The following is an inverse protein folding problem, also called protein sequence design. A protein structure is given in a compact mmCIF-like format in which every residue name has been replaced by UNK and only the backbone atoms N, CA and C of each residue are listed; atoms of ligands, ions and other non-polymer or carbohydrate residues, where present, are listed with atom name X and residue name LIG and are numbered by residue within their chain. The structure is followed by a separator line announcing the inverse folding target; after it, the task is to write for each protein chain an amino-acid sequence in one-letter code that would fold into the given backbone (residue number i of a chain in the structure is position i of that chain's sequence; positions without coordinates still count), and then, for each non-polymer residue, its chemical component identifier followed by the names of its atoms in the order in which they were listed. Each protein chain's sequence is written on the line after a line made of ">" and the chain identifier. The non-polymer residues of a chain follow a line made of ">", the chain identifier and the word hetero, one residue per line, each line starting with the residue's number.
data_IF_153787164551
#
_entry.id   IF_153787164551
#
_cell.length_a   1.000
_cell.length_b   1.000
_cell.length_c   1.000
_cell.angle_alpha   90.00
_cell.angle_beta   90.00
_cell.angle_gamma   90.00
#
_symmetry.space_group_name_H-M   'P 1'
#
loop_
_entity.id
_entity.type
_entity.pdbx_description
1 polymer ?
#
# COMPACT_ATOMS: atom_id res chain seq x y z
N UNK A 1 -23.81 12.58 -2.95
CA UNK A 1 -23.39 12.04 -2.57
C UNK A 1 -22.55 11.26 -3.55
N UNK A 2 -21.16 12.01 -3.16
CA UNK A 2 -20.06 11.35 -4.32
C UNK A 2 -19.46 9.60 -3.13
N UNK A 3 -18.84 8.45 -3.84
CA UNK A 3 -19.12 7.36 -3.47
C UNK A 3 -17.82 7.30 -3.52
N UNK A 4 -16.81 7.00 -2.35
CA UNK A 4 -15.58 7.00 -2.36
C UNK A 4 -15.13 5.64 -2.90
N UNK A 5 -14.18 5.41 -3.93
CA UNK A 5 -13.12 4.35 -3.82
C UNK A 5 -11.82 3.91 -2.42
N UNK A 6 -11.80 2.81 -2.31
CA UNK A 6 -10.68 2.47 -1.29
C UNK A 6 -10.19 1.62 -2.23
N UNK A 7 -9.19 1.49 -2.39
CA UNK A 7 -7.98 0.60 -2.69
C UNK A 7 -7.39 -0.02 -1.42
N UNK A 8 -7.64 -0.88 -1.19
CA UNK A 8 -6.94 -1.91 0.04
C UNK A 8 -5.70 -2.20 -0.80
N UNK A 9 -4.35 -2.47 -0.08
CA UNK A 9 -3.47 -2.68 0.03
C UNK A 9 -1.74 -1.33 0.02
N UNK A 10 -1.62 -1.17 0.95
CA UNK A 10 -1.17 0.29 1.15
C UNK A 10 -1.94 1.21 0.31
N UNK A 11 -3.26 1.46 1.26
CA UNK A 11 -3.88 2.63 0.55
C UNK A 11 -3.02 3.57 0.87
N UNK A 12 -1.96 3.95 0.37
CA UNK A 12 -1.58 5.45 0.23
C UNK A 12 -2.69 5.89 -0.99
N UNK A 13 -3.79 6.64 -0.73
CA UNK A 13 -4.08 7.65 -1.57
C UNK A 13 -6.26 7.20 -1.16
N UNK A 14 -6.63 6.89 -0.23
CA UNK A 14 -8.21 7.21 0.24
C UNK A 14 -8.43 8.68 0.18
N UNK A 15 -9.04 9.05 -1.10
CA UNK A 15 -10.30 10.59 -0.71
C UNK A 15 -9.55 12.18 -0.76
N UNK A 16 -9.06 12.95 -1.93
CA UNK A 16 -9.34 13.59 -1.69
C UNK A 16 -10.47 14.45 -1.99
N UNK A 17 -11.12 14.89 -0.94
CA UNK A 17 -12.00 16.13 -0.57
C UNK A 17 -11.74 17.10 -1.30
N UNK A 18 -12.09 17.61 -1.93
CA UNK A 18 -11.80 19.46 -2.46
C UNK A 18 -11.88 20.03 -1.32
N UNK A 19 -10.62 20.74 -0.39
CA UNK A 19 -11.21 21.72 0.87
C UNK A 19 -9.88 22.68 0.48
N UNK A 20 -10.22 24.37 1.03
CA UNK A 20 -9.38 25.31 0.81
C UNK A 20 -8.89 25.46 1.72
N UNK A 21 -7.93 24.42 2.19
CA UNK A 21 -6.44 24.24 3.00
C UNK A 21 -6.31 23.07 3.22
N UNK A 22 -4.95 23.20 3.24
CA UNK A 22 -3.93 21.87 3.52
C UNK A 22 -4.42 20.85 4.14
N UNK A 23 -5.15 19.75 3.58
CA UNK A 23 -5.71 18.71 4.96
C UNK A 23 -4.37 17.94 5.52
N UNK A 24 -4.43 17.67 6.85
CA UNK A 24 -4.09 16.81 7.84
C UNK A 24 -4.44 15.45 7.95
N UNK A 25 -4.03 14.27 7.70
CA UNK A 25 -4.62 13.05 7.87
C UNK A 25 -3.67 12.52 8.68
N UNK A 26 -3.97 11.70 10.01
CA UNK A 26 -3.13 10.56 10.37
C UNK A 26 -3.95 8.99 10.98
N UNK A 27 -3.29 8.23 10.94
CA UNK A 27 -3.83 6.67 10.74
C UNK A 27 -2.85 6.12 11.78
N UNK A 28 -3.32 4.92 12.13
CA UNK A 28 -3.13 3.65 12.56
C UNK A 28 -4.05 2.67 12.57
N UNK A 29 -3.29 1.44 12.39
CA UNK A 29 -3.06 0.16 12.30
C UNK A 29 -3.12 -0.88 13.31
N UNK A 30 -3.80 -2.20 13.53
CA UNK A 30 -3.01 -3.47 13.91
C UNK A 30 -3.31 -4.51 13.35
N UNK A 31 -2.18 -4.88 12.90
CA UNK A 31 -3.04 -6.49 11.98
C UNK A 31 -1.78 -7.52 12.69
N UNK A 32 -2.80 -8.86 11.94
CA UNK A 32 -2.17 -10.08 12.06
C UNK A 32 -0.71 -10.48 11.69
N UNK A 33 -0.42 -9.79 10.56
CA UNK A 33 1.00 -9.95 9.58
C UNK A 33 0.83 -8.18 9.00
N UNK A 34 2.30 -7.93 8.61
CA UNK A 34 2.56 -6.98 7.40
C UNK A 34 3.05 -7.77 6.46
N UNK A 35 1.75 -7.68 5.42
CA UNK A 35 2.32 -8.34 4.20
C UNK A 35 2.47 -7.26 3.55
N UNK A 36 3.48 -6.54 2.54
CA UNK A 36 4.10 -6.62 0.98
C UNK A 36 4.10 -7.36 -0.15
N UNK A 37 3.81 -6.53 -1.20
CA UNK A 37 3.58 -7.38 -2.35
C UNK A 37 3.00 -8.63 -2.33
N UNK A 38 2.54 -9.16 -1.40
CA UNK A 38 2.47 -10.75 -1.13
C UNK A 38 3.46 -11.38 -0.11
N UNK A 39 4.55 -10.30 -0.05
CA UNK A 39 5.62 -11.16 1.31
C UNK A 39 5.17 -10.42 2.34
N UNK A 40 5.42 -11.77 3.54
CA UNK A 40 5.60 -11.28 4.88
C UNK A 40 6.43 -10.40 5.47
N UNK A 41 6.34 -8.82 6.26
CA UNK A 41 7.52 -8.18 6.73
C UNK A 41 7.65 -8.05 7.79
N UNK A 42 7.07 -9.07 8.46
CA UNK A 42 6.77 -9.66 10.10
C UNK A 42 7.02 -10.92 10.56
N UNK A 43 7.67 -11.96 9.53
CA UNK A 43 7.34 -13.60 9.89
C UNK A 43 5.91 -13.98 10.23
N UNK A 44 5.02 -13.57 10.22
CA UNK A 44 3.88 -13.94 10.24
C UNK A 44 3.49 -13.64 11.92
N UNK A 45 4.13 -12.72 12.25
CA UNK A 45 3.92 -12.00 13.61
C UNK A 45 2.85 -10.70 13.67
N UNK A 46 1.89 -10.31 14.29
CA UNK A 46 1.56 -8.90 14.83
C UNK A 46 2.11 -7.54 14.13
N UNK A 47 2.16 -6.83 12.99
CA UNK A 47 1.94 -5.45 13.04
C UNK A 47 1.36 -4.46 13.52
N UNK A 48 1.99 -3.52 14.27
CA UNK A 48 1.45 -1.95 14.15
C UNK A 48 1.80 -1.26 13.57
N UNK A 49 1.23 -0.51 12.96
CA UNK A 49 1.27 0.74 11.73
C UNK A 49 0.41 2.15 12.01
N UNK A 50 1.29 2.90 11.58
CA UNK A 50 0.62 4.35 11.26
C UNK A 50 1.25 5.10 10.49
N UNK A 51 0.36 6.57 10.18
CA UNK A 51 1.19 7.41 9.21
C UNK A 51 0.72 8.35 9.41
N UNK A 52 1.38 9.74 8.90
CA UNK A 52 1.29 11.13 8.52
C UNK A 52 1.00 11.54 7.33
N UNK A 53 0.11 12.47 7.05
CA UNK A 53 -0.38 12.56 5.34
C UNK A 53 -0.78 14.67 5.95
N UNK A 54 0.15 15.20 4.50
CA UNK A 54 -0.67 16.18 4.23
C UNK A 54 -0.93 16.29 2.68
N UNK A 55 -2.16 17.26 2.12
CA UNK A 55 -2.27 16.69 0.92
C UNK A 55 -2.82 18.87 0.44
N UNK A 56 -2.35 19.50 -0.03
CA UNK A 56 -2.88 20.24 -0.77
C UNK A 56 -3.86 20.23 -1.97
N UNK A 57 -4.66 21.57 -2.12
CA UNK A 57 -5.74 21.30 -2.86
C UNK A 57 -5.26 21.25 -4.31
N UNK A 58 -4.08 21.45 -4.67
CA UNK A 58 -3.28 21.98 -5.89
C UNK A 58 -3.22 20.10 -6.47
N UNK A 59 -3.39 19.11 -5.39
CA UNK A 59 -3.20 17.95 -5.32
C UNK A 59 -1.84 17.11 -5.15
N UNK A 60 -1.10 18.02 -4.67
CA UNK A 60 0.30 18.20 -4.36
C UNK A 60 0.48 17.24 -3.25
N UNK A 61 0.88 16.27 -2.62
CA UNK A 61 0.56 15.28 -1.02
C UNK A 61 2.29 15.19 -0.52
N UNK A 62 2.40 14.73 0.64
CA UNK A 62 3.75 14.41 1.47
C UNK A 62 3.31 13.35 2.75
N UNK A 63 3.83 12.65 2.99
CA UNK A 63 3.55 11.71 4.26
C UNK A 63 4.54 11.03 4.59
N UNK A 64 4.42 10.42 5.74
CA UNK A 64 4.95 9.45 6.03
C UNK A 64 4.30 8.39 6.82
N UNK A 65 4.77 6.94 6.63
CA UNK A 65 4.41 5.91 7.25
C UNK A 65 5.09 4.68 7.96
N UNK A 66 4.86 4.38 8.58
CA UNK A 66 5.49 3.31 9.53
C UNK A 66 5.60 2.05 10.19
N UNK A 67 6.07 1.07 10.25
CA UNK A 67 5.76 -0.58 10.79
C UNK A 67 6.33 -1.16 11.42
N UNK A 68 6.57 -1.94 12.19
CA UNK A 68 7.21 -3.11 12.87
C UNK A 68 7.72 -3.62 11.44
N UNK A 69 9.24 -4.37 11.59
CA UNK A 69 9.29 -5.64 10.40
C UNK A 69 10.48 -6.71 10.87
N UNK A 70 10.37 -7.45 10.57
CA UNK A 70 11.17 -8.52 11.50
C UNK A 70 11.82 -9.50 10.07
N UNK A 71 12.92 -9.13 9.62
CA UNK A 71 13.28 -9.95 8.39
C UNK A 71 14.71 -11.05 9.17
N UNK A 72 15.21 -11.14 10.46
CA UNK A 72 15.63 -11.70 10.94
C UNK A 72 17.42 -11.54 10.96
N UNK A 73 17.30 -9.97 10.47
CA UNK A 73 19.14 -9.71 10.31
C UNK A 73 19.42 -7.94 10.71
N UNK A 74 17.62 -7.88 11.92
CA UNK A 74 18.10 -6.65 12.58
C UNK A 74 17.36 -5.72 12.84
N UNK A 75 16.79 -5.62 11.61
CA UNK A 75 15.89 -4.49 10.88
C UNK A 75 14.82 -4.53 11.91
N UNK A 76 13.69 -3.75 12.72
CA UNK A 76 12.89 -3.78 13.73
C UNK A 76 12.18 -2.76 13.46
N UNK A 77 12.43 -1.85 12.21
CA UNK A 77 11.26 -0.39 12.18
C UNK A 77 11.60 -0.28 10.73
N UNK A 78 10.08 -0.21 9.70
CA UNK A 78 10.12 0.38 8.78
C UNK A 78 9.51 1.63 8.66
N UNK A 79 10.39 2.96 7.80
CA UNK A 79 10.02 4.19 7.90
C UNK A 79 9.78 4.89 6.99
N UNK A 80 8.60 5.09 6.45
CA UNK A 80 8.46 5.56 4.91
C UNK A 80 8.09 6.80 4.57
N UNK A 81 8.98 7.92 3.67
CA UNK A 81 8.69 9.22 3.55
C UNK A 81 8.32 8.82 1.58
N UNK A 82 7.20 9.97 1.41
CA UNK A 82 6.87 10.04 0.10
C UNK A 82 6.23 11.33 -0.35
N UNK A 83 6.18 11.60 -1.54
CA UNK A 83 5.62 12.71 -2.07
C UNK A 83 5.21 12.51 -3.33
N UNK A 84 4.21 13.27 -3.33
CA UNK A 84 3.37 13.28 -5.21
C UNK A 84 2.23 14.67 -5.31
N UNK A 85 1.71 14.03 -6.34
CA UNK A 85 1.04 14.48 -7.19
C UNK A 85 -0.09 13.69 -7.48
N UNK A 86 -0.78 14.12 -7.33
CA UNK A 86 -2.15 13.14 -7.13
C UNK A 86 -3.46 14.12 -7.79
N UNK A 87 -4.20 13.32 -8.92
CA UNK A 87 -6.00 14.53 -8.97
C UNK A 87 -6.87 13.19 -9.95
N UNK A 88 -7.72 14.09 -10.83
CA UNK A 88 -8.50 13.41 -11.36
C UNK A 88 -9.16 14.46 -12.71
N UNK A 89 -9.64 13.55 -13.77
CA UNK A 89 -10.10 14.71 -14.96
C UNK A 89 -11.39 14.19 -14.84
N UNK A 90 -11.91 15.48 -15.69
CA UNK A 90 -13.40 15.79 -15.80
C UNK A 90 -13.68 13.69 -16.23
N UNK A 91 -13.07 13.30 -16.89
CA UNK A 91 -13.78 12.08 -17.49
C UNK A 91 -13.95 10.84 -16.44
N UNK A 92 -13.56 11.07 -15.38
CA UNK A 92 -13.04 10.02 -14.51
C UNK A 92 -11.78 9.50 -14.04
N UNK A 93 -10.92 9.52 -15.14
CA UNK A 93 -9.38 8.96 -14.83
C UNK A 93 -8.79 9.40 -13.89
N UNK A 94 -8.08 8.82 -12.70
CA UNK A 94 -7.63 9.14 -11.63
C UNK A 94 -6.15 9.09 -12.27
N UNK A 95 -5.17 9.81 -11.69
CA UNK A 95 -4.05 9.53 -11.93
C UNK A 95 -3.12 10.26 -10.49
N UNK A 96 -1.57 9.57 -10.30
CA UNK A 96 -1.09 10.04 -8.79
C UNK A 96 0.75 9.62 -9.80
N UNK A 97 1.33 10.19 -9.68
CA UNK A 97 2.33 10.08 -9.59
C UNK A 97 3.71 10.61 -8.46
N UNK A 98 4.35 9.89 -7.85
CA UNK A 98 5.48 9.52 -6.11
C UNK A 98 6.28 9.33 -6.69
N UNK A 99 7.40 9.25 -5.47
CA UNK A 99 8.11 9.11 -5.19
C UNK A 99 7.84 8.60 -3.70
N UNK A 100 8.41 7.30 -3.16
CA UNK A 100 8.69 6.87 -2.35
C UNK A 100 10.15 5.97 -1.77
N UNK A 101 10.18 6.35 -0.82
CA UNK A 101 11.54 6.20 -0.06
C UNK A 101 11.33 5.18 1.24
N UNK A 102 11.53 4.29 0.80
CA UNK A 102 11.76 3.10 2.32
C UNK A 102 12.94 3.09 3.07
N UNK A 103 12.91 3.28 4.33
CA UNK A 103 14.03 3.52 5.07
C UNK A 103 13.76 2.59 6.35
N UNK A 104 14.48 1.71 6.98
CA UNK A 104 15.21 0.94 7.63
C UNK A 104 16.16 1.51 8.75
N UNK A 105 15.36 1.92 9.73
CA UNK A 105 16.21 2.86 10.59
C UNK A 105 17.38 1.75 11.40
N UNK A 106 19.05 2.01 11.10
CA UNK A 106 19.96 1.18 11.52
C UNK A 106 20.47 0.13 10.65
N UNK A 107 19.35 0.08 9.93
CA UNK A 107 20.10 -1.40 8.89
C UNK A 107 20.09 -0.62 7.54
N UNK A 108 20.39 0.39 6.81
CA UNK A 108 20.52 1.48 5.93
C UNK A 108 21.23 0.52 4.50
N UNK A 109 21.18 -0.38 4.33
CA UNK A 109 21.59 -1.01 3.72
C UNK A 109 20.64 -1.81 3.04
N UNK A 110 18.98 -2.05 3.73
CA UNK A 110 17.89 -2.32 3.53
C UNK A 110 16.95 -1.09 2.41
N UNK A 111 17.68 0.17 2.59
CA UNK A 111 17.12 1.29 2.28
C UNK A 111 16.60 1.00 0.79
N UNK A 112 15.91 1.72 0.22
CA UNK A 112 15.62 1.67 -1.58
C UNK A 112 14.37 3.13 -1.32
N UNK A 113 14.40 3.07 -3.12
CA UNK A 113 13.80 4.27 -3.60
C UNK A 113 12.47 3.85 -4.45
N UNK A 114 11.65 4.35 -4.62
CA UNK A 114 10.69 3.84 -6.13
C UNK A 114 10.41 5.42 -6.48
N UNK A 115 10.03 5.61 -8.08
CA UNK A 115 8.82 6.56 -9.03
C UNK A 115 7.90 5.74 -9.16
N UNK A 116 6.71 6.07 -9.28
CA UNK A 116 5.67 5.55 -9.23
C UNK A 116 4.74 6.47 -10.13
N UNK A 117 3.64 5.71 -10.88
CA UNK A 117 2.74 5.85 -11.64
C UNK A 117 1.26 5.06 -11.36
N UNK A 118 0.85 5.84 -10.98
CA UNK A 118 -0.60 5.14 -10.55
C UNK A 118 -1.90 5.86 -11.73
N UNK A 119 -3.04 4.86 -12.40
CA UNK A 119 -3.69 5.63 -12.97
C UNK A 119 -5.07 4.20 -12.84
N UNK A 120 -6.14 5.45 -12.28
CA UNK A 120 -7.56 4.34 -11.84
C UNK A 120 -8.79 5.02 -12.76
N UNK A 121 -9.50 4.17 -13.47
CA UNK A 121 -10.79 4.39 -13.96
C UNK A 121 -11.86 3.46 -13.57
N UNK A 122 -13.05 4.03 -13.24
CA UNK A 122 -13.95 3.35 -12.79
C UNK A 122 -14.06 2.12 -11.27
N UNK A 123 -13.45 0.84 -11.48
CA UNK A 123 -13.58 0.22 -10.88
C UNK A 123 -11.67 -0.72 -11.08
N UNK A 124 -11.24 -0.32 -11.78
CA UNK A 124 -10.07 -0.98 -12.20
C UNK A 124 -8.87 0.13 -12.03
N UNK A 125 -7.62 -0.53 -11.58
CA UNK A 125 -6.57 0.28 -11.47
C UNK A 125 -5.28 0.02 -11.90
N UNK A 126 -3.90 0.61 -12.25
CA UNK A 126 -2.74 0.04 -12.62
C UNK A 126 -1.99 0.72 -11.98
N UNK A 127 -0.85 0.58 -11.56
CA UNK A 127 0.27 0.91 -10.69
C UNK A 127 1.38 0.48 -11.17
N UNK A 128 2.52 1.02 -11.88
CA UNK A 128 4.50 1.12 -12.48
C UNK A 128 5.18 1.85 -11.19
N UNK A 129 5.78 0.77 -11.01
CA UNK A 129 6.60 1.40 -9.31
C UNK A 129 8.22 0.86 -10.55
N UNK A 130 9.02 2.58 -10.68
CA UNK A 130 10.21 2.26 -11.13
C UNK A 130 11.14 2.65 -9.89
N UNK A 131 11.85 0.97 -9.50
CA UNK A 131 13.24 0.89 -8.80
C UNK A 131 13.89 1.86 -8.71
N UNK A 132 14.81 2.61 -8.11
CA UNK A 132 15.81 3.06 -8.66
C UNK A 132 16.83 2.60 -7.77
N UNK A 133 18.23 2.87 -8.62
CA UNK A 133 19.34 2.64 -9.00
C UNK A 133 19.40 0.62 -9.08
N UNK A 134 19.02 -0.05 -7.61
CA UNK A 134 19.18 -1.86 -7.93
C UNK A 134 17.83 -2.14 -7.46
N UNK A 135 16.90 -1.21 -7.26
CA UNK A 135 15.58 -2.07 -6.37
C UNK A 135 15.06 -2.38 -7.74
N UNK A 136 14.48 -3.56 -7.63
CA UNK A 136 13.30 -3.79 -9.26
C UNK A 136 12.48 -3.15 -9.28
N UNK A 137 11.45 -3.43 -10.28
CA UNK A 137 10.01 -2.63 -10.74
C UNK A 137 9.20 -3.36 -10.53
N UNK A 138 8.13 -2.78 -10.29
CA UNK A 138 6.85 -3.53 -9.88
C UNK A 138 5.49 -2.86 -10.81
N UNK A 139 4.92 -3.86 -11.68
CA UNK A 139 3.51 -3.59 -11.66
C UNK A 139 2.67 -4.05 -10.94
N UNK A 140 1.54 -3.49 -10.80
CA UNK A 140 0.15 -3.78 -10.24
C UNK A 140 -0.81 -3.66 -11.01
N UNK A 141 -1.94 -4.40 -10.93
CA UNK A 141 -3.30 -4.32 -11.61
C UNK A 141 -4.29 -4.72 -10.15
N UNK A 142 -5.26 -3.50 -9.92
CA UNK A 142 -6.12 -3.70 -9.06
C UNK A 142 -7.99 -3.78 -9.27
N UNK A 143 -8.75 -4.23 -8.78
CA UNK A 143 -9.69 -4.56 -9.20
C UNK A 143 -10.52 -3.95 -8.05
N UNK A 144 -11.10 -3.25 -7.94
CA UNK A 144 -12.20 -2.34 -6.15
C UNK A 144 -13.80 -2.89 -6.63
N UNK A 145 -14.06 -3.21 -6.37
CA UNK A 145 -16.15 -3.69 -6.45
C UNK A 145 -16.53 -2.33 -5.74
N UNK A 146 -16.20 -1.73 -5.48
CA UNK A 146 -17.28 -0.59 -5.01
C UNK A 146 -17.55 -0.55 -3.52
N UNK A 147 -19.19 -1.05 -3.33
CA UNK A 147 -19.26 -0.22 -2.30
C UNK A 147 -19.49 -1.76 -1.50
N UNK A 148 -19.11 -3.22 -2.17
CA UNK A 148 -19.09 -4.39 -1.59
C UNK A 148 -17.88 -4.81 -0.84
N UNK A 149 -17.09 -3.69 -0.82
CA UNK A 149 -15.12 -3.82 0.32
C UNK A 149 -14.87 -5.26 -0.26
N UNK A 150 -15.07 -5.79 -1.62
CA UNK A 150 -14.25 -6.87 -2.20
C UNK A 150 -13.65 -5.95 -3.41
N UNK A 151 -12.08 -6.44 -2.85
CA UNK A 151 -10.76 -5.90 -3.93
C UNK A 151 -9.96 -7.39 -4.28
N UNK A 152 -9.63 -7.31 -5.31
CA UNK A 152 -8.66 -8.03 -6.10
C UNK A 152 -7.26 -7.37 -6.56
N UNK A 153 -6.38 -7.55 -6.30
CA UNK A 153 -4.30 -7.13 -6.86
C UNK A 153 -4.10 -8.60 -7.61
N UNK A 154 -3.23 -8.35 -8.52
CA UNK A 154 -2.32 -9.04 -8.94
C UNK A 154 -1.26 -7.88 -9.06
N UNK A 155 -0.13 -8.46 -8.66
CA UNK A 155 1.42 -7.83 -8.75
C UNK A 155 2.34 -8.90 -9.69
N UNK A 156 3.36 -8.45 -10.30
CA UNK A 156 4.52 -8.90 -10.91
C UNK A 156 5.48 -7.83 -10.36
N UNK A 157 6.66 -8.48 -9.46
CA UNK A 157 7.61 -7.81 -8.63
C UNK A 157 8.84 -8.45 -9.28
N UNK A 158 9.49 -7.62 -10.50
CA UNK A 158 10.88 -8.22 -11.23
C UNK A 158 11.84 -8.72 -10.36
N UNK A 159 12.78 -9.82 -11.11
CA UNK A 159 13.34 -10.76 -9.91
C UNK A 159 12.82 -11.18 -9.28
N UNK A 160 11.80 -11.13 -8.12
CA UNK A 160 11.02 -11.44 -7.08
C UNK A 160 10.18 -12.54 -6.86
N UNK A 161 9.02 -11.83 -8.00
CA UNK A 161 7.71 -12.84 -8.31
C UNK A 161 6.67 -12.38 -8.10
N UNK A 162 5.39 -12.86 -8.57
CA UNK A 162 4.07 -12.70 -9.09
C UNK A 162 3.14 -12.54 -7.04
N UNK A 163 2.43 -11.82 -7.49
CA UNK A 163 1.32 -11.70 -6.12
C UNK A 163 0.19 -11.80 -6.58
N UNK A 164 -0.67 -12.04 -5.73
CA UNK A 164 -2.50 -12.13 -5.81
C UNK A 164 -2.68 -11.63 -4.30
N UNK A 165 -3.53 -10.66 -4.00
CA UNK A 165 -4.43 -10.83 -2.94
C UNK A 165 -5.98 -10.07 -3.48
N UNK A 166 -6.60 -10.74 -2.37
CA UNK A 166 -7.84 -10.97 -2.23
C UNK A 166 -8.32 -10.44 -1.11
N UNK A 167 -9.13 -9.26 -0.80
CA UNK A 167 -9.27 -8.49 0.17
C UNK A 167 -10.84 -8.19 0.37
N UNK A 168 -11.20 -8.22 1.54
CA UNK A 168 -12.57 -7.46 2.01
C UNK A 168 -12.58 -6.87 3.02
N UNK A 169 -13.08 -5.43 2.96
CA UNK A 169 -13.62 -4.71 4.05
C UNK A 169 -14.80 -5.03 4.37
N UNK A 170 -14.83 -5.13 5.83
CA UNK A 170 -16.19 -5.25 6.38
C UNK A 170 -17.21 -4.06 6.58
N UNK A 171 -18.46 -4.02 6.26
CA UNK A 171 -19.20 -2.97 6.10
C UNK A 171 -19.56 -2.87 7.47
N UNK A 172 -19.16 -2.89 8.26
CA UNK A 172 -19.29 -2.78 9.95
C UNK A 172 -17.99 -2.24 10.94
N UNK A 173 -17.39 -1.35 11.62
CA UNK A 173 -16.98 -1.20 12.66
C UNK A 173 -17.05 -2.21 13.90
N UNK A 174 -16.09 -2.36 14.14
CA UNK A 174 -16.04 -3.23 15.67
C UNK A 174 -15.34 -2.30 16.97
N UNK A 175 -15.72 -1.39 17.45
CA UNK A 175 -15.46 -0.87 18.27
C UNK A 175 -14.89 0.43 18.20
N UNK A 176 -15.58 0.53 17.16
CA UNK A 176 -15.59 2.09 16.26
C UNK A 176 -14.14 1.79 15.48
N UNK A 177 -13.56 0.53 15.41
CA UNK A 177 -12.23 0.51 14.18
C UNK A 177 -12.90 -0.57 13.23
N UNK A 178 -12.03 0.12 11.62
CA UNK A 178 -12.29 -0.61 10.63
C UNK A 178 -11.85 -1.83 10.78
N UNK A 179 -12.35 -2.71 10.02
CA UNK A 179 -11.79 -4.36 10.07
C UNK A 179 -11.47 -4.75 8.34
N UNK A 180 -10.79 -5.13 8.41
CA UNK A 180 -9.92 -5.44 6.88
C UNK A 180 -9.62 -6.78 6.76
N UNK A 181 -10.01 -7.62 6.12
CA UNK A 181 -9.17 -9.21 6.21
C UNK A 181 -8.93 -9.38 4.32
N UNK A 182 -7.97 -9.72 4.49
CA UNK A 182 -6.96 -10.08 2.88
C UNK A 182 -6.77 -11.36 3.42
N UNK A 183 -6.54 -12.49 1.98
CA UNK A 183 -6.18 -12.91 1.83
C UNK A 183 -4.87 -12.87 0.64
N UNK A 184 -3.36 -13.17 0.63
CA UNK A 184 -1.99 -12.95 -0.22
C UNK A 184 -1.35 -14.51 -0.34
N UNK A 185 -1.04 -14.26 -1.62
CA UNK A 185 -0.70 -15.39 -2.33
C UNK A 185 0.92 -14.73 -3.15
N UNK A 186 1.80 -15.55 -2.52
CA UNK A 186 3.19 -14.65 -3.45
C UNK A 186 3.68 -16.28 -4.00
N UNK A 187 3.76 -15.94 -5.19
CA UNK A 187 4.69 -16.84 -5.94
C UNK A 187 5.62 -16.69 -6.40
N UNK A 188 7.03 -16.96 -5.84
CA UNK A 188 8.29 -16.86 -6.65
C UNK A 188 9.47 -16.98 -7.27
N UNK A 189 9.77 -16.23 -7.89
CA UNK A 189 10.82 -16.76 -9.23
C UNK A 189 11.69 -17.74 -8.60
N UNK A 190 12.33 -18.83 -9.88
CA UNK A 190 13.09 -19.67 -9.50
C UNK A 190 14.82 -19.03 -9.11
N UNK A 191 15.13 -17.88 -9.64
CA UNK A 191 15.87 -17.40 -9.44
C UNK A 191 16.28 -15.99 -8.27
N UNK A 192 15.01 -15.72 -7.41
CA UNK A 192 15.13 -14.77 -6.43
C UNK A 192 15.57 -15.11 -5.58
N UNK A 193 15.40 -16.92 -5.22
CA UNK A 193 16.28 -17.43 -3.77
C UNK A 193 14.69 -17.62 -2.43
N UNK A 194 13.89 -16.56 -2.92
CA UNK A 194 12.45 -16.37 -2.05
C UNK A 194 11.58 -17.88 -2.51
N UNK A 195 11.14 -18.69 -1.22
CA UNK A 195 9.98 -19.39 -1.27
C UNK A 195 8.22 -18.71 -1.27
N UNK A 196 7.36 -19.33 -1.73
CA UNK A 196 6.14 -19.36 -2.21
C UNK A 196 5.64 -19.15 -0.89
N UNK A 197 4.53 -17.94 -0.76
CA UNK A 197 4.31 -17.97 0.52
C UNK A 197 2.76 -17.75 0.21
N UNK A 198 1.63 -18.16 1.31
CA UNK A 198 0.40 -18.07 1.28
C UNK A 198 -0.40 -17.62 2.57
N UNK A 199 -0.65 -16.18 3.08
CA UNK A 199 -1.12 -15.80 4.15
C UNK A 199 -2.67 -15.28 4.25
N UNK A 200 -3.16 -15.42 5.47
CA UNK A 200 -4.34 -14.97 5.73
C UNK A 200 -4.00 -13.33 6.61
N UNK A 201 -4.44 -12.64 6.79
CA UNK A 201 -4.50 -11.47 7.26
C UNK A 201 -5.88 -10.52 8.06
N UNK A 202 -5.68 -10.35 9.31
CA UNK A 202 -6.83 -10.01 9.66
C UNK A 202 -6.02 -7.84 10.46
N UNK A 203 -6.79 -6.94 9.85
CA UNK A 203 -6.76 -5.72 10.19
C UNK A 203 -7.69 -5.15 10.86
N UNK A 204 -7.29 -4.05 11.82
CA UNK A 204 -8.16 -3.59 12.65
C UNK A 204 -7.52 -1.76 12.49
N UNK A 205 -7.72 -0.93 11.94
CA UNK A 205 -7.74 0.36 11.66
C UNK A 205 -8.52 1.62 12.23
N UNK A 206 -8.05 2.86 12.30
CA UNK A 206 -8.86 4.18 12.39
C UNK A 206 -7.59 5.24 12.18
#
# INVERSE_FOLDING_TARGET
>A
MKKLLRFGVIALLSSFSWLQAAEFESNVAMSSDYVWRGMTQTSEEPAISGGFDIAGENGLYFGTWASNVEFGDGAALELDWYAGYAGETEGGLSYDIGYLAFTYPGEDSLDFEEIYLGLGYSYFGVTYSSGQDSAPDNVELSLSLGDTGLGLTYGDYDEYGEYTILSYDLPVAIAGLGVSLAWNDFSAEDSSGLADEDTFVITFSM
#
